data_IF_306411647602
#
_entry.id   IF_306411647602
#
_cell.length_a   1.000
_cell.length_b   1.000
_cell.length_c   1.000
_cell.angle_alpha   90.00
_cell.angle_beta   90.00
_cell.angle_gamma   90.00
#
_symmetry.space_group_name_H-M   'P 1'
#
loop_
_entity.id
_entity.type
_entity.pdbx_description
1 polymer ?
#
# COMPACT_ATOMS: atom_id res chain seq x y z
N UNK A 1 -24.56 14.09 88.54
CA UNK A 1 -23.74 12.98 88.95
C UNK A 1 -22.39 13.07 88.89
N UNK A 2 -21.68 14.10 89.40
CA UNK A 2 -20.26 14.36 89.29
C UNK A 2 -19.41 13.66 89.81
N UNK A 3 -18.15 12.73 89.60
CA UNK A 3 -17.10 12.32 89.77
C UNK A 3 -15.71 13.26 89.40
N UNK A 4 -15.50 14.11 90.33
CA UNK A 4 -14.12 15.13 90.51
C UNK A 4 -13.08 13.79 90.72
N UNK A 5 -11.92 13.62 90.16
CA UNK A 5 -10.84 13.21 90.27
C UNK A 5 -9.79 13.95 90.08
N UNK A 6 -8.63 14.04 91.18
CA UNK A 6 -7.73 15.42 91.46
C UNK A 6 -6.29 14.34 91.88
N UNK A 7 -5.14 14.58 91.23
CA UNK A 7 -4.30 14.60 91.44
C UNK A 7 -2.92 14.90 90.52
N UNK A 8 -2.03 16.03 90.81
CA UNK A 8 -1.02 16.28 91.17
C UNK A 8 0.03 16.87 89.36
N UNK A 9 0.25 17.79 89.52
CA UNK A 9 1.35 18.72 89.34
C UNK A 9 2.94 17.93 89.89
N UNK A 10 3.51 18.08 88.66
CA UNK A 10 4.97 17.20 89.15
C UNK A 10 5.93 18.14 88.07
N UNK A 11 6.86 19.06 88.35
CA UNK A 11 7.77 20.16 87.52
C UNK A 11 8.48 19.50 86.17
N UNK A 12 8.88 20.70 85.48
CA UNK A 12 9.55 20.80 84.42
C UNK A 12 10.54 20.09 84.58
N UNK A 13 10.95 20.10 83.24
CA UNK A 13 12.58 19.50 82.09
C UNK A 13 12.63 20.29 81.06
N UNK A 14 13.22 21.61 80.62
CA UNK A 14 13.73 21.29 78.99
C UNK A 14 13.33 21.21 77.99
N UNK A 15 13.10 22.01 76.98
CA UNK A 15 13.45 22.06 76.01
C UNK A 15 14.70 21.48 74.69
N UNK A 16 14.49 20.35 74.17
CA UNK A 16 15.53 20.06 72.98
C UNK A 16 14.80 19.70 71.80
N UNK A 17 15.14 20.87 71.32
CA UNK A 17 15.01 21.46 69.85
C UNK A 17 15.97 20.22 69.13
N UNK A 18 15.31 19.00 68.08
CA UNK A 18 16.00 18.28 67.34
C UNK A 18 15.17 17.92 66.14
N UNK A 19 16.10 18.93 65.14
CA UNK A 19 15.46 19.03 63.76
C UNK A 19 15.72 17.57 63.39
N UNK A 20 14.87 16.65 62.97
CA UNK A 20 14.78 15.81 62.08
C UNK A 20 14.04 15.66 60.95
N UNK A 21 15.19 15.44 59.94
CA UNK A 21 15.51 15.63 58.32
C UNK A 21 14.02 15.14 58.04
N UNK A 22 13.12 15.71 57.37
CA UNK A 22 11.88 14.77 56.21
C UNK A 22 12.51 14.10 55.08
N UNK A 23 12.70 12.81 55.16
CA UNK A 23 13.23 11.69 54.13
C UNK A 23 12.13 11.74 53.24
N UNK A 24 12.72 12.44 51.92
CA UNK A 24 11.75 12.63 51.09
C UNK A 24 11.49 10.65 50.02
N UNK A 25 10.34 10.41 50.26
CA UNK A 25 9.43 9.49 49.81
C UNK A 25 10.42 9.47 48.27
N UNK A 26 11.51 8.48 47.62
CA UNK A 26 11.20 8.56 46.30
C UNK A 26 10.18 7.65 45.80
N UNK A 27 8.89 8.43 45.00
CA UNK A 27 8.24 7.73 44.10
C UNK A 27 8.96 6.86 43.13
N UNK A 28 9.08 5.40 43.04
CA UNK A 28 9.95 4.73 42.53
C UNK A 28 8.49 4.89 41.27
N UNK A 29 9.43 5.39 40.18
CA UNK A 29 8.88 5.66 38.79
C UNK A 29 9.19 3.78 38.26
N UNK A 30 8.27 3.10 37.60
CA UNK A 30 7.87 1.81 37.51
C UNK A 30 8.29 2.92 35.70
N UNK A 31 9.83 1.80 35.17
CA UNK A 31 9.85 1.67 33.79
C UNK A 31 8.69 0.94 33.22
N UNK A 32 7.94 2.33 32.26
CA UNK A 32 6.61 1.48 31.32
C UNK A 32 7.27 0.57 30.27
N UNK A 33 7.09 -0.69 30.46
CA UNK A 33 7.19 -1.84 29.52
C UNK A 33 7.22 -1.24 28.11
N UNK A 34 7.71 -1.05 27.27
CA UNK A 34 7.94 -0.79 26.42
C UNK A 34 6.56 -1.68 25.56
N UNK A 35 4.81 -1.31 25.11
CA UNK A 35 4.01 -1.95 24.84
C UNK A 35 4.33 -2.56 23.63
N UNK A 36 4.56 -3.83 23.21
CA UNK A 36 4.90 -4.57 22.25
C UNK A 36 4.03 -3.80 20.87
N UNK A 37 4.54 -3.59 19.83
CA UNK A 37 3.85 -2.85 19.17
C UNK A 37 2.28 -4.23 18.39
N UNK A 38 1.28 -3.72 18.73
CA UNK A 38 -0.05 -4.21 17.82
C UNK A 38 0.17 -3.91 16.66
N UNK A 39 0.17 -5.33 16.00
CA UNK A 39 0.30 -5.91 14.71
C UNK A 39 -1.19 -6.23 15.20
N UNK A 40 -2.46 -5.33 14.49
CA UNK A 40 -3.56 -6.13 14.85
C UNK A 40 -5.03 -5.40 14.42
N UNK A 41 -4.67 -5.12 13.36
CA UNK A 41 -5.58 -4.47 12.31
C UNK A 41 -6.39 -5.54 11.92
N UNK A 42 -8.09 -5.27 11.46
CA UNK A 42 -8.79 -6.38 10.54
C UNK A 42 -9.40 -5.29 9.22
N UNK A 43 -8.92 -6.37 8.15
CA UNK A 43 -9.25 -6.29 7.08
C UNK A 43 -10.15 -6.61 6.45
N UNK A 44 -11.28 -6.20 5.40
CA UNK A 44 -12.63 -6.90 5.23
C UNK A 44 -11.97 -6.98 3.47
N UNK A 45 -12.85 -8.05 3.25
CA UNK A 45 -13.40 -8.72 1.82
C UNK A 45 -14.81 -8.94 1.92
N UNK A 46 -15.25 -8.37 0.74
CA UNK A 46 -16.59 -8.55 0.22
C UNK A 46 -16.26 -10.25 -0.70
N UNK A 47 -17.02 -10.97 -0.65
CA UNK A 47 -17.91 -12.12 -1.11
C UNK A 47 -18.89 -11.62 -1.92
N UNK A 48 -18.59 -11.48 -3.71
CA UNK A 48 -20.20 -11.33 -4.34
C UNK A 48 -19.89 -11.86 -5.64
N UNK A 49 -21.26 -12.63 -5.50
CA UNK A 49 -21.42 -12.80 -6.92
C UNK A 49 -20.45 -14.34 -7.22
N UNK A 50 -19.26 -13.78 -7.81
CA UNK A 50 -18.15 -15.12 -8.57
C UNK A 50 -17.13 -14.13 -8.22
N UNK A 51 -17.04 -12.95 -7.17
CA UNK A 51 -15.09 -12.48 -6.89
C UNK A 51 -15.19 -12.64 -5.43
N UNK A 52 -14.18 -12.55 -4.85
CA UNK A 52 -13.62 -11.74 -3.72
C UNK A 52 -13.61 -10.68 -3.72
N UNK A 53 -13.27 -9.40 -3.31
CA UNK A 53 -13.19 -7.83 -3.72
C UNK A 53 -12.79 -7.15 -1.72
N UNK A 54 -11.72 -7.29 -2.39
CA UNK A 54 -10.50 -6.98 -2.85
C UNK A 54 -10.00 -8.59 -3.38
N UNK A 55 -9.48 -8.81 -4.56
CA UNK A 55 -9.12 -10.30 -4.88
C UNK A 55 -7.65 -10.69 -4.17
N UNK A 56 -7.33 -9.17 -3.89
CA UNK A 56 -5.97 -9.94 -3.11
C UNK A 56 -5.85 -8.53 -2.07
N UNK A 57 -5.79 -9.21 -0.79
CA UNK A 57 -4.98 -7.75 0.54
C UNK A 57 -3.56 -8.32 0.66
N UNK A 58 -2.63 -7.07 1.39
CA UNK A 58 -1.55 -7.16 1.55
C UNK A 58 -2.12 -6.75 3.12
N UNK A 59 -1.62 -7.48 4.03
CA UNK A 59 -1.47 -7.29 5.64
C UNK A 59 -0.14 -7.42 5.75
N UNK A 60 -0.03 -6.90 7.81
CA UNK A 60 0.96 -7.27 8.31
C UNK A 60 0.63 -8.67 8.95
N UNK A 61 1.84 -9.37 9.37
CA UNK A 61 1.44 -10.62 10.81
C UNK A 61 0.52 -10.23 11.99
N UNK A 62 -0.05 -11.23 12.41
CA UNK A 62 -1.57 -10.66 13.18
C UNK A 62 -2.43 -9.63 12.77
N UNK A 63 -2.52 -9.50 11.67
CA UNK A 63 -3.53 -9.39 10.81
C UNK A 63 -5.02 -9.68 10.83
N UNK A 64 -5.91 -9.76 10.96
CA UNK A 64 -7.53 -10.76 10.72
C UNK A 64 -7.60 -10.09 9.77
N UNK A 65 -8.50 -10.78 8.83
CA UNK A 65 -9.45 -10.96 7.30
C UNK A 65 -10.64 -11.44 7.66
N UNK A 66 -11.33 -10.15 7.60
CA UNK A 66 -12.63 -10.77 7.42
C UNK A 66 -13.65 -11.20 5.86
N UNK A 67 -13.90 -11.83 5.68
CA UNK A 67 -14.59 -12.25 4.75
C UNK A 67 -16.60 -12.22 4.87
N UNK A 68 -17.06 -11.08 4.19
CA UNK A 68 -18.33 -11.00 4.50
C UNK A 68 -19.22 -11.40 3.04
N UNK A 69 -19.91 -12.42 2.99
CA UNK A 69 -20.51 -12.83 1.97
C UNK A 69 -21.84 -11.98 1.76
N UNK A 70 -21.46 -10.73 0.79
CA UNK A 70 -22.85 -9.93 0.44
C UNK A 70 -23.35 -9.92 -1.02
N UNK A 71 -23.23 -11.18 -1.59
CA UNK A 71 -23.62 -11.55 -2.61
C UNK A 71 -25.39 -12.43 -2.28
N UNK A 72 -25.83 -12.78 -3.13
CA UNK A 72 -26.78 -13.34 -3.25
C UNK A 72 -26.97 -15.08 -3.01
N UNK A 73 -25.60 -15.91 -3.19
CA UNK A 73 -25.89 -17.28 -3.40
C UNK A 73 -24.34 -17.17 -2.62
N UNK A 74 -24.49 -19.06 -1.70
CA UNK A 74 -23.32 -19.56 -0.86
C UNK A 74 -21.91 -19.48 -1.47
N UNK A 75 -21.03 -19.24 -0.45
CA UNK A 75 -19.73 -19.26 -0.80
C UNK A 75 -19.18 -19.99 0.05
N UNK A 76 -17.68 -20.52 -0.50
CA UNK A 76 -16.89 -20.41 1.15
C UNK A 76 -15.19 -19.87 0.25
N UNK A 77 -14.49 -19.95 1.85
CA UNK A 77 -13.46 -19.28 1.65
C UNK A 77 -12.39 -20.42 2.20
N UNK A 78 -11.88 -21.22 1.17
CA UNK A 78 -11.28 -22.13 1.49
C UNK A 78 -9.32 -22.26 0.66
N UNK A 79 -8.50 -22.34 1.80
CA UNK A 79 -7.13 -22.23 1.41
C UNK A 79 -6.68 -23.34 0.69
N UNK A 80 -5.91 -22.92 -0.64
CA UNK A 80 -5.26 -23.83 -1.50
C UNK A 80 -4.66 -25.04 -0.26
N UNK A 81 -3.64 -24.69 0.59
CA UNK A 81 -3.07 -25.41 1.34
C UNK A 81 -3.76 -26.06 2.35
N UNK A 82 -4.64 -25.71 2.49
CA UNK A 82 -5.57 -26.49 3.38
C UNK A 82 -5.20 -25.20 4.93
N UNK A 83 -4.94 -24.21 5.21
CA UNK A 83 -4.67 -23.81 6.55
C UNK A 83 -6.01 -23.32 6.70
N UNK A 84 -6.55 -22.59 6.12
CA UNK A 84 -8.37 -22.41 6.56
C UNK A 84 -9.20 -22.71 5.76
N UNK A 85 -10.24 -23.08 6.42
CA UNK A 85 -12.05 -23.17 5.49
C UNK A 85 -12.87 -22.75 6.40
N UNK A 86 -13.53 -21.73 5.57
CA UNK A 86 -14.67 -21.19 6.19
C UNK A 86 -16.04 -21.72 6.16
N UNK A 87 -16.10 -23.07 5.47
CA UNK A 87 -17.69 -23.94 5.27
C UNK A 87 -18.36 -23.18 4.28
N UNK A 88 -19.56 -23.69 4.06
CA UNK A 88 -20.67 -22.36 3.32
C UNK A 88 -20.72 -21.46 4.37
N UNK A 89 -20.94 -20.40 3.75
CA UNK A 89 -21.28 -19.11 3.96
C UNK A 89 -22.40 -18.38 3.39
N UNK A 90 -23.67 -18.66 3.98
CA UNK A 90 -25.04 -18.03 3.09
C UNK A 90 -25.12 -16.69 3.36
N UNK A 91 -25.36 -16.36 2.46
CA UNK A 91 -25.72 -14.73 2.32
C UNK A 91 -25.62 -13.83 3.00
N UNK A 92 -24.90 -12.95 3.63
CA UNK A 92 -24.72 -12.16 4.92
C UNK A 92 -23.82 -12.52 5.84
N UNK A 93 -23.38 -13.81 6.25
CA UNK A 93 -22.84 -14.50 6.64
C UNK A 93 -21.21 -14.15 6.59
N UNK A 94 -20.29 -14.56 7.61
CA UNK A 94 -19.31 -13.83 7.63
C UNK A 94 -18.33 -14.78 8.06
N UNK A 95 -16.71 -14.67 7.56
CA UNK A 95 -15.80 -15.69 8.41
C UNK A 95 -14.64 -14.77 8.56
N UNK A 96 -13.80 -15.13 9.32
CA UNK A 96 -12.77 -14.20 10.03
C UNK A 96 -11.55 -15.13 10.12
N UNK A 97 -10.36 -14.93 9.82
CA UNK A 97 -8.73 -15.79 10.01
C UNK A 97 -7.95 -14.57 10.11
N UNK A 98 -7.00 -14.92 11.47
CA UNK A 98 -5.94 -14.01 11.59
C UNK A 98 -4.54 -14.70 10.80
N UNK A 99 -3.74 -13.74 10.49
CA UNK A 99 -2.71 -14.50 9.88
C UNK A 99 -1.30 -14.13 10.36
N UNK A 100 -0.83 -15.16 11.28
CA UNK A 100 0.49 -14.74 12.14
C UNK A 100 1.91 -14.95 11.29
N UNK A 101 1.99 -15.86 10.02
CA UNK A 101 2.73 -16.31 9.39
C UNK A 101 3.09 -14.97 8.34
N UNK A 102 4.18 -14.53 8.38
CA UNK A 102 4.48 -14.17 6.77
C UNK A 102 4.45 -14.98 5.59
N UNK A 103 4.00 -14.56 4.40
CA UNK A 103 3.78 -16.00 3.35
C UNK A 103 2.67 -15.16 2.59
N UNK A 104 2.43 -15.82 1.61
CA UNK A 104 1.06 -15.49 0.26
C UNK A 104 0.28 -17.03 0.56
N UNK A 105 -1.08 -16.38 0.93
CA UNK A 105 -1.87 -17.60 1.23
C UNK A 105 -3.21 -17.75 0.52
N UNK A 106 -3.06 -18.22 -0.69
CA UNK A 106 -4.05 -18.52 -2.00
C UNK A 106 -5.29 -19.19 -1.12
N UNK A 107 -6.74 -19.23 -1.89
CA UNK A 107 -7.71 -19.21 -1.51
C UNK A 107 -8.69 -19.32 -2.80
N UNK A 108 -9.83 -20.19 -2.85
CA UNK A 108 -10.73 -20.29 -3.56
C UNK A 108 -12.29 -20.32 -2.87
N UNK A 109 -13.17 -20.30 -3.62
CA UNK A 109 -14.40 -21.00 -3.19
C UNK A 109 -14.26 -22.36 -3.67
N UNK A 110 -14.79 -23.20 -2.77
CA UNK A 110 -15.13 -24.16 -3.14
C UNK A 110 -16.29 -24.40 -4.24
N UNK A 111 -16.81 -24.07 -4.23
CA UNK A 111 -18.29 -23.97 -5.19
C UNK A 111 -17.84 -23.65 -6.34
N UNK A 112 -16.80 -22.54 -6.87
CA UNK A 112 -16.44 -22.09 -7.73
C UNK A 112 -15.26 -22.01 -7.81
N UNK A 113 -14.46 -22.60 -8.66
CA UNK A 113 -13.01 -22.61 -8.39
C UNK A 113 -11.77 -21.77 -9.50
N UNK A 114 -12.68 -21.15 -10.60
CA UNK A 114 -12.03 -20.12 -10.99
C UNK A 114 -11.98 -18.86 -10.01
N UNK A 115 -13.20 -18.62 -8.89
CA UNK A 115 -13.31 -17.54 -7.83
C UNK A 115 -11.96 -17.49 -6.61
N UNK A 116 -10.85 -16.89 -7.35
CA UNK A 116 -9.62 -16.86 -6.27
C UNK A 116 -9.30 -15.74 -5.59
N UNK A 117 -8.49 -16.15 -4.36
CA UNK A 117 -8.20 -14.57 -3.65
C UNK A 117 -7.10 -14.96 -3.26
N UNK A 118 -6.27 -13.94 -2.32
CA UNK A 118 -5.14 -14.50 -2.01
C UNK A 118 -4.54 -13.19 -1.00
N UNK A 119 -4.38 -13.60 0.53
CA UNK A 119 -3.69 -12.68 1.56
C UNK A 119 -2.27 -12.99 1.58
N UNK A 120 -1.63 -11.87 1.35
CA UNK A 120 -0.30 -11.97 1.10
C UNK A 120 0.31 -11.06 2.77
N UNK A 121 0.76 -12.08 3.43
CA UNK A 121 1.15 -11.30 4.74
C UNK A 121 2.80 -10.99 4.52
N UNK A 122 3.14 -9.85 5.22
CA UNK A 122 3.95 -9.02 4.58
C UNK A 122 4.91 -8.59 5.56
N UNK A 123 6.50 -8.20 6.09
CA UNK A 123 6.81 -7.15 7.13
C UNK A 123 6.33 -5.70 7.22
N UNK A 124 5.24 -5.30 8.15
CA UNK A 124 5.24 -4.45 8.41
C UNK A 124 5.79 -3.21 8.09
N UNK A 125 5.99 -2.06 7.06
CA UNK A 125 6.67 -1.09 7.35
C UNK A 125 6.39 -0.29 8.66
N UNK A 126 7.02 -0.06 9.37
CA UNK A 126 6.77 0.93 10.65
C UNK A 126 6.82 2.25 9.69
N UNK A 127 5.37 2.81 10.09
CA UNK A 127 4.77 3.94 9.47
C UNK A 127 5.86 4.39 10.56
N UNK A 128 7.00 5.55 10.28
CA UNK A 128 7.49 6.43 11.28
C UNK A 128 6.93 7.90 10.63
N UNK A 129 5.62 7.65 11.79
CA UNK A 129 4.60 8.88 11.86
C UNK A 129 5.83 9.87 12.26
N UNK A 130 6.77 10.09 12.07
CA UNK A 130 7.44 11.64 12.03
C UNK A 130 7.33 12.75 11.65
N UNK A 131 5.79 13.22 11.56
CA UNK A 131 5.53 14.50 11.32
C UNK A 131 6.53 15.52 12.09
N UNK A 132 7.75 15.43 12.32
CA UNK A 132 8.56 16.24 13.05
C UNK A 132 8.80 17.46 12.14
N UNK A 133 7.46 18.82 12.05
CA UNK A 133 8.20 19.61 11.88
C UNK A 133 9.52 20.78 12.06
N UNK A 134 10.23 20.56 11.37
CA UNK A 134 11.91 21.86 10.99
C UNK A 134 11.37 22.88 10.92
N UNK A 135 11.16 23.56 12.20
CA UNK A 135 10.99 24.86 12.00
C UNK A 135 12.19 25.73 11.26
N UNK A 136 11.96 25.68 10.22
CA UNK A 136 13.49 26.68 9.34
C UNK A 136 13.11 27.83 9.04
N UNK A 137 14.31 28.34 10.25
CA UNK A 137 14.59 30.09 9.94
C UNK A 137 14.87 30.38 8.99
N UNK A 138 14.14 31.56 8.27
CA UNK A 138 15.23 32.11 6.97
C UNK A 138 16.38 32.30 7.34
N UNK A 139 17.34 32.21 6.95
CA UNK A 139 18.61 32.80 6.79
C UNK A 139 19.24 33.05 5.63
N UNK A 140 19.64 34.79 5.18
CA UNK A 140 19.90 35.25 4.24
C UNK A 140 21.04 35.21 3.78
N UNK A 141 21.26 35.08 2.37
CA UNK A 141 22.71 34.90 1.70
C UNK A 141 24.33 35.09 1.92
N UNK A 142 25.22 34.65 1.63
CA UNK A 142 26.21 35.22 0.55
C UNK A 142 26.83 34.19 -0.76
N UNK A 143 27.57 34.45 -1.55
CA UNK A 143 28.02 33.58 -2.50
C UNK A 143 29.42 34.13 -2.64
N UNK A 144 29.76 32.88 -2.83
CA UNK A 144 31.05 32.82 -3.81
C UNK A 144 31.27 31.65 -4.66
N UNK A 145 31.84 32.13 -6.11
CA UNK A 145 32.50 31.17 -6.83
C UNK A 145 33.36 29.77 -6.72
N UNK A 146 33.45 29.36 -7.51
CA UNK A 146 34.85 28.81 -8.23
C UNK A 146 34.39 27.10 -8.81
N UNK A 147 33.95 27.18 -9.94
CA UNK A 147 34.40 26.07 -11.01
C UNK A 147 34.35 24.88 -11.15
N UNK A 148 33.59 23.94 -11.70
CA UNK A 148 33.95 22.37 -11.65
C UNK A 148 32.58 21.56 -12.43
N UNK A 149 32.28 21.72 -13.45
CA UNK A 149 31.18 21.67 -14.12
C UNK A 149 31.56 20.15 -15.47
N UNK A 150 30.97 19.09 -15.29
CA UNK A 150 30.73 17.46 -16.24
C UNK A 150 29.48 18.14 -16.95
N UNK A 151 29.37 18.10 -18.10
CA UNK A 151 27.69 18.70 -19.04
C UNK A 151 27.24 18.21 -18.92
N UNK A 152 25.83 18.08 -18.36
CA UNK A 152 24.30 17.43 -18.50
C UNK A 152 24.49 17.75 -20.07
N UNK A 153 23.83 16.49 -21.08
CA UNK A 153 23.36 16.82 -22.43
C UNK A 153 21.84 17.38 -22.41
N UNK A 154 21.53 18.41 -22.64
CA UNK A 154 20.02 19.04 -22.72
C UNK A 154 19.09 18.48 -22.32
N UNK A 155 18.34 18.61 -21.38
CA UNK A 155 16.76 18.81 -21.33
C UNK A 155 16.34 19.81 -21.97
N UNK A 156 15.72 19.19 -23.39
CA UNK A 156 15.02 20.19 -24.57
C UNK A 156 13.36 20.50 -22.84
N UNK A 157 13.32 21.37 -22.90
CA UNK A 157 12.30 22.08 -22.29
C UNK A 157 10.74 21.47 -22.18
N UNK A 158 10.21 20.60 -21.51
CA UNK A 158 8.94 20.05 -21.86
C UNK A 158 8.07 21.31 -22.59
N UNK A 159 7.74 21.07 -23.75
CA UNK A 159 6.38 21.57 -24.40
C UNK A 159 5.51 21.92 -23.44
N UNK A 160 4.30 23.08 -24.01
CA UNK A 160 3.02 23.32 -23.08
C UNK A 160 2.71 22.62 -22.84
N UNK A 161 2.08 22.32 -21.74
CA UNK A 161 1.13 21.22 -21.28
C UNK A 161 -0.48 21.91 -21.97
N UNK A 162 -0.70 20.23 -23.13
CA UNK A 162 -1.83 20.36 -23.78
C UNK A 162 -2.80 19.81 -22.83
N UNK A 163 -3.78 19.97 -22.81
CA UNK A 163 -4.66 19.55 -22.09
C UNK A 163 -5.73 18.60 -23.03
N UNK A 164 -5.25 17.50 -22.80
CA UNK A 164 -5.24 16.30 -23.48
C UNK A 164 -7.23 15.75 -23.29
N UNK A 165 -7.48 15.81 -24.29
CA UNK A 165 -9.42 15.27 -24.76
C UNK A 165 -9.05 13.94 -24.40
N UNK A 166 -10.18 12.99 -23.78
CA UNK A 166 -10.49 12.14 -23.65
C UNK A 166 -10.41 10.96 -24.95
N UNK A 167 -9.82 9.89 -25.36
CA UNK A 167 -9.95 9.60 -26.89
C UNK A 167 -10.77 8.50 -26.96
N UNK A 168 -12.04 8.37 -27.11
CA UNK A 168 -12.69 7.29 -27.08
C UNK A 168 -12.61 5.81 -26.18
N UNK A 169 -13.24 4.75 -26.79
CA UNK A 169 -13.56 3.76 -25.62
C UNK A 169 -12.30 3.59 -24.82
N UNK A 170 -12.44 3.53 -23.45
CA UNK A 170 -11.39 3.12 -21.94
C UNK A 170 -11.17 1.60 -22.54
N UNK A 171 -9.46 1.79 -22.32
CA UNK A 171 -8.87 0.86 -22.37
C UNK A 171 -8.79 0.50 -20.73
N UNK A 172 -9.28 -1.48 -20.43
CA UNK A 172 -8.84 -1.92 -19.20
C UNK A 172 -7.47 -1.97 -19.14
N UNK A 173 -7.19 -1.70 -17.71
CA UNK A 173 -4.92 -2.59 -17.51
C UNK A 173 -5.65 -3.20 -15.71
N UNK A 174 -4.77 -3.91 -15.69
CA UNK A 174 -4.57 -5.05 -14.39
C UNK A 174 -3.46 -5.18 -14.36
N UNK A 175 -3.39 -5.60 -12.57
CA UNK A 175 -2.00 -6.08 -12.03
C UNK A 175 -2.27 -7.47 -11.54
N UNK A 176 -1.87 -8.40 -12.18
CA UNK A 176 -2.00 -10.04 -12.18
C UNK A 176 -0.42 -10.15 -11.04
N UNK A 177 -0.93 -11.24 -10.18
CA UNK A 177 0.23 -12.15 -9.57
C UNK A 177 0.77 -12.91 -10.88
N UNK A 178 2.59 -12.65 -10.80
CA UNK A 178 3.07 -13.93 -11.97
C UNK A 178 3.54 -12.76 -13.08
N UNK A 179 3.44 -13.00 -13.76
CA UNK A 179 4.16 -12.36 -15.12
C UNK A 179 3.72 -12.08 -16.43
N UNK A 180 4.29 -11.81 -17.18
CA UNK A 180 3.24 -11.65 -18.91
C UNK A 180 3.44 -12.66 -19.18
N UNK A 181 4.70 -13.62 -19.46
CA UNK A 181 4.35 -14.85 -19.84
C UNK A 181 3.43 -16.39 -18.69
N UNK A 182 3.46 -15.86 -17.47
CA UNK A 182 2.61 -16.57 -16.72
C UNK A 182 1.79 -15.98 -15.88
N UNK A 183 0.27 -15.87 -16.14
CA UNK A 183 -0.60 -14.97 -15.57
C UNK A 183 -0.88 -15.95 -14.33
N UNK A 184 -1.20 -14.93 -13.44
CA UNK A 184 -2.28 -15.76 -12.25
C UNK A 184 -2.93 -14.45 -12.30
N UNK A 185 -3.79 -14.78 -10.62
CA UNK A 185 -4.84 -14.01 -10.62
C UNK A 185 -4.62 -12.39 -10.78
N UNK A 186 -6.42 -11.63 -11.06
CA UNK A 186 -6.31 -10.49 -11.23
C UNK A 186 -6.00 -9.90 -9.35
N UNK A 187 -5.23 -9.19 -9.04
CA UNK A 187 -5.05 -8.23 -7.78
C UNK A 187 -5.51 -7.28 -8.03
N UNK A 188 -5.28 -6.23 -9.17
CA UNK A 188 -5.65 -4.99 -8.94
C UNK A 188 -6.76 -4.41 -10.16
N UNK A 189 -7.41 -4.27 -10.37
CA UNK A 189 -8.45 -3.84 -11.80
C UNK A 189 -8.46 -2.32 -11.45
N UNK A 190 -7.61 -1.92 -12.48
CA UNK A 190 -7.84 -0.26 -12.85
C UNK A 190 -9.37 -0.19 -13.03
N UNK A 191 -10.48 0.71 -12.67
CA UNK A 191 -11.33 1.34 -13.40
C UNK A 191 -11.15 2.12 -14.22
N UNK A 192 -12.38 1.95 -15.37
CA UNK A 192 -11.72 3.29 -16.43
C UNK A 192 -11.19 4.02 -16.50
N UNK A 193 -9.88 3.89 -17.53
CA UNK A 193 -9.07 4.68 -17.41
C UNK A 193 -9.20 5.38 -18.13
N UNK A 194 -8.87 6.77 -18.07
CA UNK A 194 -8.30 7.78 -19.26
C UNK A 194 -7.18 7.91 -20.45
N UNK A 195 -8.20 7.62 -21.34
CA UNK A 195 -7.33 7.45 -22.65
C UNK A 195 -6.75 8.12 -23.41
N UNK A 196 -5.91 9.20 -23.30
CA UNK A 196 -5.52 10.96 -23.74
C UNK A 196 -4.76 9.86 -25.23
N UNK A 197 -4.96 10.29 -26.51
CA UNK A 197 -4.63 10.86 -27.83
C UNK A 197 -4.12 11.66 -27.37
N UNK A 198 -2.72 11.67 -28.28
CA UNK A 198 -1.98 13.00 -28.63
C UNK A 198 -1.75 13.00 -30.40
N UNK A 199 -2.83 13.49 -31.20
CA UNK A 199 -2.50 13.45 -32.34
C UNK A 199 -1.52 14.94 -32.72
N UNK A 200 -0.24 14.71 -32.95
CA UNK A 200 0.95 15.78 -33.04
C UNK A 200 1.11 15.35 -34.86
N UNK A 201 -0.11 15.31 -35.85
CA UNK A 201 -0.27 15.53 -36.95
C UNK A 201 0.12 14.77 -38.22
N UNK A 202 -0.29 14.27 -39.00
CA UNK A 202 -0.14 13.04 -39.94
C UNK A 202 1.65 13.39 -40.06
N UNK A 203 2.18 14.27 -40.27
CA UNK A 203 3.83 14.83 -40.55
C UNK A 203 4.90 14.77 -39.49
N UNK A 204 4.56 13.94 -38.15
CA UNK A 204 5.42 13.57 -37.47
C UNK A 204 6.37 11.82 -37.46
N UNK A 205 5.15 11.57 -37.94
CA UNK A 205 5.33 9.76 -38.48
C UNK A 205 5.21 9.14 -36.72
N UNK A 206 4.81 9.94 -35.84
CA UNK A 206 4.48 9.39 -34.45
C UNK A 206 2.62 8.72 -34.62
N UNK A 207 2.68 7.76 -34.33
CA UNK A 207 1.40 6.80 -34.23
C UNK A 207 0.91 7.48 -33.00
N UNK A 208 -0.83 7.31 -32.89
CA UNK A 208 -1.41 7.31 -31.43
C UNK A 208 -0.31 6.55 -30.42
N UNK A 209 -0.09 7.93 -29.48
CA UNK A 209 0.20 7.64 -28.05
C UNK A 209 -0.68 7.88 -27.15
N UNK A 210 -0.97 6.41 -26.34
CA UNK A 210 -1.97 6.33 -25.20
C UNK A 210 -1.37 6.39 -24.23
N UNK A 211 -2.23 7.56 -23.65
CA UNK A 211 -1.55 6.98 -21.63
C UNK A 211 -3.13 6.27 -21.10
N UNK A 212 -2.44 5.58 -20.17
CA UNK A 212 -3.53 5.21 -19.09
C UNK A 212 -2.93 4.89 -17.67
N UNK A 213 -4.12 5.77 -16.78
CA UNK A 213 -3.35 5.66 -15.43
C UNK A 213 -4.24 5.25 -14.21
N UNK A 214 -3.80 5.34 -13.57
CA UNK A 214 -4.57 4.58 -12.45
C UNK A 214 -3.91 4.58 -11.16
N UNK A 215 -4.72 4.41 -9.80
CA UNK A 215 -4.07 4.56 -8.65
C UNK A 215 -4.54 2.42 -8.12
N UNK A 216 -3.37 2.42 -7.85
CA UNK A 216 -3.60 0.97 -6.50
C UNK A 216 -3.81 1.25 -5.03
N UNK A 217 -4.11 0.79 -4.06
CA UNK A 217 -4.11 0.65 -2.71
C UNK A 217 -3.17 0.00 -1.70
N UNK A 218 -1.84 -0.22 -2.76
CA UNK A 218 -0.95 -1.26 -2.84
C UNK A 218 0.54 -0.13 -2.73
N UNK A 219 0.94 0.00 -1.58
CA UNK A 219 2.42 0.42 -1.22
C UNK A 219 3.51 0.33 -2.59
N UNK A 220 3.90 1.07 -2.73
CA UNK A 220 5.19 0.83 -3.75
C UNK A 220 6.14 -0.79 -3.53
N UNK A 221 6.10 -0.62 -3.02
CA UNK A 221 7.32 -1.75 -2.34
C UNK A 221 6.58 -2.91 -2.26
N UNK A 222 5.65 -3.36 -1.58
CA UNK A 222 4.66 -4.51 -2.04
C UNK A 222 4.53 -4.85 -3.17
N UNK A 223 4.57 -4.47 -3.85
CA UNK A 223 4.81 -4.43 -5.74
C UNK A 223 6.04 -5.03 -6.02
N UNK A 224 6.94 -5.25 -4.91
CA UNK A 224 8.24 -6.26 -5.26
C UNK A 224 8.40 -7.57 -4.53
N UNK A 225 7.14 -8.06 -3.45
CA UNK A 225 7.16 -9.32 -2.84
C UNK A 225 7.17 -9.98 -3.42
N UNK A 226 6.35 -10.29 -4.81
CA UNK A 226 6.24 -11.32 -5.47
C UNK A 226 6.36 -10.98 -6.85
N UNK A 227 6.41 -12.03 -8.39
CA UNK A 227 6.21 -11.63 -9.26
C UNK A 227 4.61 -10.53 -9.60
N UNK A 228 4.69 -9.84 -10.12
CA UNK A 228 3.96 -8.68 -10.86
C UNK A 228 3.53 -8.52 -12.08
N UNK A 229 2.54 -8.40 -12.63
CA UNK A 229 2.77 -7.84 -13.94
C UNK A 229 1.44 -6.85 -14.16
N UNK A 230 1.52 -6.09 -15.12
CA UNK A 230 0.81 -4.93 -15.75
C UNK A 230 0.18 -5.30 -17.34
N UNK A 231 -0.93 -5.63 -17.22
CA UNK A 231 -1.37 -6.00 -18.05
C UNK A 231 -2.80 -4.86 -18.91
N UNK A 232 -2.24 -4.39 -19.99
CA UNK A 232 -3.01 -3.92 -20.97
C UNK A 232 -4.04 -4.48 -21.83
N UNK A 233 -5.15 -4.05 -21.50
CA UNK A 233 -6.60 -4.57 -22.66
C UNK A 233 -7.02 -3.87 -23.94
N UNK A 234 -6.71 -4.85 -24.76
CA UNK A 234 -7.81 -3.88 -26.39
C UNK A 234 -8.78 -3.11 -25.85
N UNK A 235 -9.79 -3.57 -25.29
CA UNK A 235 -10.64 -2.48 -24.59
C UNK A 235 -11.62 -3.31 -23.20
N UNK A 236 -12.58 -2.49 -22.67
CA UNK A 236 -13.30 -2.89 -21.57
C UNK A 236 -14.24 -4.17 -22.03
N UNK A 237 -14.69 -4.02 -23.40
CA UNK A 237 -15.14 -5.21 -23.90
C UNK A 237 -14.87 -6.19 -24.50
N UNK A 238 -13.70 -6.21 -24.64
CA UNK A 238 -12.58 -7.31 -25.04
C UNK A 238 -11.04 -7.75 -23.93
N UNK A 239 -12.01 -8.24 -22.89
CA UNK A 239 -10.69 -8.07 -21.63
C UNK A 239 -9.72 -9.33 -22.13
N UNK A 240 -9.97 -10.37 -23.07
CA UNK A 240 -9.31 -11.48 -23.64
C UNK A 240 -8.19 -11.05 -24.28
N UNK A 241 -8.19 -9.94 -24.83
CA UNK A 241 -7.01 -9.67 -25.85
C UNK A 241 -5.77 -8.89 -25.17
N UNK A 242 -5.08 -9.22 -25.06
CA UNK A 242 -3.57 -8.68 -24.39
C UNK A 242 -3.23 -7.77 -25.53
N UNK A 243 -2.58 -6.67 -25.23
CA UNK A 243 -2.16 -5.26 -26.21
C UNK A 243 -0.54 -5.01 -25.35
N UNK A 244 -0.46 -5.05 -24.60
CA UNK A 244 1.14 -4.89 -23.76
C UNK A 244 1.14 -5.52 -22.52
N UNK A 245 2.42 -5.63 -22.13
CA UNK A 245 2.44 -6.09 -20.70
C UNK A 245 3.61 -5.65 -19.97
N UNK A 246 4.15 -4.83 -18.65
CA UNK A 246 4.96 -5.32 -18.08
C UNK A 246 5.20 -5.31 -17.02
N UNK A 247 6.05 -6.62 -16.73
CA UNK A 247 6.74 -7.08 -15.87
C UNK A 247 7.17 -6.32 -14.46
N UNK A 248 6.56 -6.36 -13.33
CA UNK A 248 7.23 -5.57 -11.83
C UNK A 248 7.97 -6.70 -11.30
N UNK A 249 9.24 -6.70 -11.52
CA UNK A 249 10.30 -6.92 -11.03
C UNK A 249 11.04 -7.51 -9.36
N UNK A 250 11.58 -7.86 -9.17
CA UNK A 250 12.04 -7.35 -8.16
C UNK A 250 12.77 -5.84 -7.76
N UNK A 251 12.85 -5.32 -6.70
CA UNK A 251 12.76 -4.04 -6.28
C UNK A 251 14.16 -3.66 -6.64
N UNK A 252 14.58 -2.25 -7.65
CA UNK A 252 15.58 -2.28 -8.06
C UNK A 252 16.62 -2.03 -7.03
N UNK A 253 17.90 -2.66 -7.44
CA UNK A 253 18.96 -2.02 -6.65
C UNK A 253 19.67 -0.51 -6.66
N UNK A 254 20.75 -0.51 -5.77
CA UNK A 254 21.28 1.16 -5.29
C UNK A 254 21.77 1.56 -6.83
N UNK A 255 21.32 2.71 -6.61
CA UNK A 255 20.91 4.06 -6.30
C UNK A 255 19.15 3.96 -6.54
N UNK A 256 18.94 3.37 -5.92
CA UNK A 256 16.80 3.42 -6.35
C UNK A 256 16.18 3.99 -4.99
N UNK A 257 15.30 4.61 -4.88
CA UNK A 257 14.33 5.12 -3.84
C UNK A 257 13.04 5.06 -4.40
N UNK A 258 12.20 5.03 -3.63
CA UNK A 258 10.67 4.66 -4.01
C UNK A 258 10.39 6.15 -4.89
N UNK A 259 10.82 7.12 -4.13
CA UNK A 259 10.65 8.66 -4.58
C UNK A 259 10.39 8.91 -5.69
N UNK A 260 11.42 8.19 -6.34
CA UNK A 260 12.24 8.19 -7.78
C UNK A 260 10.71 7.17 -8.99
N UNK A 261 10.15 6.80 -8.12
CA UNK A 261 9.67 5.80 -8.54
C UNK A 261 10.13 4.44 -9.39
N UNK A 262 9.52 3.90 -10.35
CA UNK A 262 10.11 2.71 -11.31
C UNK A 262 8.92 2.77 -12.53
N UNK A 263 10.17 3.02 -13.65
CA UNK A 263 10.00 3.10 -15.07
C UNK A 263 10.09 1.25 -15.88
N UNK A 264 9.21 0.96 -16.00
CA UNK A 264 8.98 -0.47 -16.65
C UNK A 264 9.11 -0.44 -18.09
N UNK A 265 9.30 -1.36 -18.61
CA UNK A 265 9.02 -1.56 -20.03
C UNK A 265 7.91 -2.12 -20.17
N UNK A 266 6.84 -1.64 -21.27
CA UNK A 266 5.30 -2.15 -21.63
C UNK A 266 5.88 -2.54 -22.98
N UNK A 267 5.85 -4.55 -23.15
CA UNK A 267 6.52 -4.76 -24.50
C UNK A 267 5.46 -5.72 -25.06
N UNK A 268 5.15 -5.60 -26.39
CA UNK A 268 4.04 -6.32 -26.88
C UNK A 268 3.34 -7.58 -26.70
N UNK A 269 2.10 -7.75 -26.55
CA UNK A 269 1.49 -9.01 -26.64
C UNK A 269 0.62 -9.34 -27.56
N UNK A 270 0.52 -10.24 -28.15
CA UNK A 270 -0.63 -10.89 -29.00
C UNK A 270 -0.50 -10.16 -30.45
N UNK A 271 0.66 -9.71 -31.17
CA UNK A 271 1.04 -9.21 -32.82
C UNK A 271 0.30 -7.57 -32.53
N UNK A 272 -0.20 -6.99 -31.44
CA UNK A 272 -0.50 -5.71 -31.16
C UNK A 272 -0.12 -4.61 -32.02
N UNK A 273 0.99 -4.29 -32.52
CA UNK A 273 1.82 -3.39 -32.26
C UNK A 273 1.60 -2.42 -31.39
N UNK A 274 1.34 -2.52 -30.09
CA UNK A 274 1.65 -1.67 -29.22
C UNK A 274 2.38 -2.19 -28.42
N UNK A 275 3.55 -0.92 -28.02
CA UNK A 275 4.60 -1.38 -27.01
C UNK A 275 4.61 0.44 -26.16
N UNK A 276 5.71 0.15 -25.01
CA UNK A 276 5.87 1.35 -24.56
C UNK A 276 6.74 1.25 -22.88
N UNK A 277 6.33 2.14 -21.98
CA UNK A 277 6.36 1.89 -20.66
C UNK A 277 5.10 1.98 -19.82
N UNK A 278 5.84 1.91 -18.73
CA UNK A 278 4.72 1.96 -17.63
C UNK A 278 5.86 2.44 -16.01
N UNK A 279 5.21 3.28 -15.41
CA UNK A 279 5.86 4.48 -14.14
C UNK A 279 5.19 3.92 -13.20
N UNK A 280 5.54 3.46 -11.91
CA UNK A 280 5.06 3.27 -10.93
C UNK A 280 5.63 4.47 -9.77
N UNK A 281 4.65 5.37 -8.92
CA UNK A 281 5.43 5.92 -8.05
C UNK A 281 4.29 5.92 -6.96
N UNK A 282 4.97 6.30 -5.59
CA UNK A 282 4.34 6.68 -4.85
C UNK A 282 2.96 7.21 -4.93
N UNK A 283 1.79 6.95 -3.92
CA UNK A 283 0.58 7.87 -3.94
C UNK A 283 0.77 8.63 -2.97
N UNK A 284 0.09 9.70 -2.90
CA UNK A 284 -0.03 10.44 -1.53
C UNK A 284 -1.06 10.01 -0.99
N UNK A 285 -2.07 8.80 -1.27
CA UNK A 285 -3.09 8.21 -0.43
C UNK A 285 -2.53 6.85 0.17
N UNK A 286 -1.09 6.97 0.17
CA UNK A 286 -0.11 5.60 0.74
C UNK A 286 -0.34 4.48 -0.01
N UNK A 287 -1.01 4.72 -1.38
CA UNK A 287 -0.68 3.67 -2.34
C UNK A 287 0.32 3.33 -3.98
N UNK A 288 0.23 2.65 -5.03
CA UNK A 288 0.54 3.20 -6.37
C UNK A 288 0.23 3.92 -7.36
N UNK A 289 0.73 5.01 -7.50
CA UNK A 289 0.30 5.55 -9.21
C UNK A 289 0.55 4.69 -9.97
N UNK A 290 0.10 4.37 -10.93
CA UNK A 290 0.40 3.42 -12.63
C UNK A 290 0.07 4.19 -13.46
N UNK A 291 1.10 4.76 -14.29
CA UNK A 291 0.77 5.37 -15.62
C UNK A 291 1.89 4.42 -16.69
N UNK A 292 0.82 3.76 -17.50
CA UNK A 292 1.19 2.89 -19.11
C UNK A 292 1.18 4.05 -19.98
N UNK A 293 2.35 4.13 -20.69
CA UNK A 293 1.98 5.11 -22.13
C UNK A 293 2.67 4.27 -23.40
N UNK A 294 1.19 3.86 -24.12
CA UNK A 294 1.99 3.06 -25.71
C UNK A 294 1.46 3.92 -26.68
N UNK A 295 2.38 3.30 -27.25
CA UNK A 295 2.22 3.99 -29.24
C UNK A 295 2.03 2.85 -29.93
N UNK A 296 1.49 3.17 -30.47
CA UNK A 296 1.44 2.56 -32.34
C UNK A 296 2.37 2.31 -32.93
N UNK A 297 3.05 1.09 -33.79
CA UNK A 297 3.84 0.96 -34.65
C UNK A 297 3.72 0.71 -36.12
#
# INVERSE_FOLDING_TARGET
>A
MFTSDSRRLRPGALLIVALTFTLAAFSSVTPIDPVAAQSGGTVAVQVVDFAFEPAMVMIAPGTTVTWTNAGERPHTVTANDGSFDSGRLDPGEQFSFTFAEIGTFDYVCGFHPEMQGSVMVMAEQAQTDTLEVATATPGEATASDSDGQPSAAAAGAAGPVQNLSPAGETRLAHIHAGTCDELGIVVYSFPDIATYRVDEGEETGLGAVELITGTTQVPLNGLFGEPFSIHIHESAQNKQTYLACSNIGSQPGTPWSETNGLTLQATEQNGSGYSGFTTLRPSPAGGTQVSVVLAAS
#
